data_IF_014222320516
#
_entry.id   IF_014222320516
#
_cell.length_a   1.000
_cell.length_b   1.000
_cell.length_c   1.000
_cell.angle_alpha   90.00
_cell.angle_beta   90.00
_cell.angle_gamma   90.00
#
_symmetry.space_group_name_H-M   'P 1'
#
loop_
_entity.id
_entity.type
_entity.pdbx_description
1 polymer ?
#
# COMPACT_ATOMS: atom_id res chain seq x y z
N UNK A 1 8.68 -3.91 0.01
CA UNK A 1 8.40 -2.80 0.63
C UNK A 1 8.61 -1.78 -0.91
N UNK A 2 7.79 -0.86 -0.74
CA UNK A 2 7.96 -0.04 -2.06
C UNK A 2 8.54 1.02 -2.03
N UNK A 3 9.32 1.74 -2.87
CA UNK A 3 9.54 3.66 -2.62
C UNK A 3 8.93 4.22 -3.83
N UNK A 4 8.16 5.23 -3.58
CA UNK A 4 7.30 5.81 -4.33
C UNK A 4 8.49 7.36 -4.96
N UNK A 5 9.76 7.35 -4.61
CA UNK A 5 11.09 8.17 -4.52
C UNK A 5 10.39 9.68 -4.33
N UNK A 6 9.92 9.34 -2.61
CA UNK A 6 9.69 10.62 -2.21
C UNK A 6 10.14 10.57 -0.55
N UNK A 7 10.96 9.57 -0.19
CA UNK A 7 11.27 9.44 0.77
C UNK A 7 12.59 10.29 1.40
N UNK A 8 12.63 10.49 2.69
CA UNK A 8 13.53 12.00 2.72
C UNK A 8 14.37 10.76 4.14
N UNK A 9 13.58 9.28 4.44
CA UNK A 9 14.21 8.49 5.57
C UNK A 9 14.02 6.84 5.18
N UNK A 10 14.92 6.07 5.27
CA UNK A 10 14.94 4.47 4.93
C UNK A 10 14.72 3.61 6.60
N UNK A 11 14.26 4.37 7.15
CA UNK A 11 13.65 3.11 8.74
C UNK A 11 13.03 2.07 8.96
N UNK A 12 12.05 2.09 7.83
CA UNK A 12 11.40 1.04 7.60
C UNK A 12 12.39 -0.44 7.56
N UNK A 13 13.36 -0.18 6.77
CA UNK A 13 13.90 -1.31 5.93
C UNK A 13 14.91 -1.78 7.92
N UNK A 14 15.49 -0.97 8.92
CA UNK A 14 15.53 -1.91 9.81
C UNK A 14 14.64 -2.11 10.64
N UNK A 15 13.62 -1.58 10.46
CA UNK A 15 12.36 -1.80 11.44
C UNK A 15 12.03 -2.83 11.23
N UNK A 16 11.82 -3.74 9.83
CA UNK A 16 11.43 -4.98 9.79
C UNK A 16 12.86 -5.78 9.63
N UNK A 17 13.91 -5.26 9.41
CA UNK A 17 14.96 -6.04 9.35
C UNK A 17 15.18 -6.90 10.66
N UNK A 18 14.76 -6.68 11.79
CA UNK A 18 15.29 -6.29 13.03
C UNK A 18 13.92 -7.48 13.73
N UNK A 19 13.32 -8.41 13.34
CA UNK A 19 12.33 -8.27 14.07
C UNK A 19 12.82 -9.69 14.44
N UNK A 20 11.96 -10.35 15.40
CA UNK A 20 11.88 -11.56 16.30
C UNK A 20 11.90 -13.01 15.44
N UNK A 21 11.05 -12.85 14.75
CA UNK A 21 10.67 -14.06 13.45
C UNK A 21 11.72 -14.20 12.86
N UNK A 22 12.50 -15.37 12.44
CA UNK A 22 13.45 -14.86 11.77
C UNK A 22 13.32 -16.16 10.14
N UNK A 23 12.12 -16.33 10.07
CA UNK A 23 11.62 -17.39 9.10
C UNK A 23 10.76 -16.37 7.57
N UNK A 24 11.31 -15.43 7.47
CA UNK A 24 11.27 -14.01 6.40
C UNK A 24 12.06 -14.38 5.10
N UNK A 25 11.52 -12.87 4.38
CA UNK A 25 12.44 -12.48 3.68
C UNK A 25 11.75 -11.26 3.63
N UNK A 26 12.81 -9.88 3.23
CA UNK A 26 12.35 -8.60 3.22
C UNK A 26 12.60 -8.43 1.51
N UNK A 27 11.73 -7.81 0.65
CA UNK A 27 11.48 -7.38 -0.60
C UNK A 27 11.51 -5.62 -0.86
N UNK A 28 12.31 -5.18 -1.10
CA UNK A 28 12.23 -3.84 -1.66
C UNK A 28 12.46 -3.96 -3.06
N UNK A 29 11.14 -3.17 -3.43
CA UNK A 29 10.71 -2.86 -5.13
C UNK A 29 11.04 -1.76 -5.21
N UNK A 30 11.82 -1.31 -5.71
CA UNK A 30 11.96 0.18 -6.56
C UNK A 30 11.27 0.21 -8.31
N UNK A 31 10.58 1.12 -8.59
CA UNK A 31 9.77 0.91 -9.11
C UNK A 31 11.26 1.89 -10.98
N UNK A 32 11.70 2.98 -10.56
CA UNK A 32 12.61 3.24 -11.48
C UNK A 32 14.18 2.04 -11.76
N UNK A 33 14.73 2.30 -12.69
CA UNK A 33 16.53 1.85 -12.74
C UNK A 33 17.43 2.48 -11.59
N UNK A 34 17.21 3.38 -11.18
CA UNK A 34 17.90 3.92 -10.22
C UNK A 34 17.65 4.00 -8.54
N UNK A 35 18.56 3.59 -8.16
CA UNK A 35 18.24 3.47 -6.57
C UNK A 35 18.88 4.43 -5.57
N UNK A 36 18.53 5.13 -4.18
CA UNK A 36 18.96 5.98 -3.73
C UNK A 36 19.95 5.40 -2.92
N UNK A 37 21.13 5.48 -2.93
CA UNK A 37 22.28 5.13 -2.01
C UNK A 37 21.87 4.88 -1.19
N UNK A 38 21.43 6.16 -0.17
CA UNK A 38 20.84 5.43 1.65
C UNK A 38 19.97 4.42 1.22
N UNK A 39 19.01 3.56 0.51
CA UNK A 39 18.48 2.09 0.24
C UNK A 39 19.80 0.82 0.25
N UNK A 40 20.54 1.43 -0.38
CA UNK A 40 21.65 0.38 -0.72
C UNK A 40 22.82 0.42 0.42
N UNK A 41 23.12 1.34 0.87
CA UNK A 41 23.51 1.84 2.59
C UNK A 41 22.73 0.87 3.78
N UNK A 42 21.39 1.10 3.81
CA UNK A 42 20.29 0.75 4.66
C UNK A 42 20.41 -0.88 4.61
N UNK A 43 20.48 -1.23 3.16
CA UNK A 43 20.43 -2.37 3.24
C UNK A 43 21.86 -3.58 3.49
N UNK A 44 22.29 -2.98 3.11
CA UNK A 44 24.01 -3.59 3.20
C UNK A 44 24.13 -3.63 4.82
N UNK A 45 23.76 -2.43 5.36
CA UNK A 45 24.66 -2.58 7.14
C UNK A 45 23.14 -3.19 7.88
N UNK A 46 21.68 -3.18 7.75
CA UNK A 46 20.47 -3.78 8.64
C UNK A 46 19.80 -4.73 8.46
N UNK A 47 20.08 -4.78 6.84
CA UNK A 47 18.97 -5.90 6.53
C UNK A 47 20.26 -6.42 5.35
N UNK A 48 21.04 -7.52 5.31
CA UNK A 48 21.57 -7.97 4.64
C UNK A 48 21.42 -9.40 3.81
N UNK A 49 19.98 -9.74 4.19
CA UNK A 49 18.98 -10.58 3.62
C UNK A 49 18.34 -10.36 2.46
N UNK A 50 18.00 -9.14 2.63
CA UNK A 50 16.37 -8.36 1.83
C UNK A 50 17.08 -8.34 0.35
N UNK A 51 15.79 -8.60 -0.46
CA UNK A 51 16.22 -8.59 -1.61
C UNK A 51 16.42 -7.33 -2.41
N UNK A 52 17.22 -6.60 -3.10
CA UNK A 52 16.36 -5.26 -3.64
C UNK A 52 16.65 -5.19 -5.44
N UNK A 53 15.25 -5.22 -5.73
CA UNK A 53 14.35 -5.38 -7.13
C UNK A 53 14.05 -4.19 -7.93
N UNK A 54 15.13 -3.78 -9.08
CA UNK A 54 14.71 -2.90 -9.80
C UNK A 54 13.72 -2.87 -10.85
N UNK A 55 13.00 -2.04 -11.35
CA UNK A 55 11.98 -2.18 -12.28
C UNK A 55 12.34 -1.78 -13.79
N UNK A 56 13.11 -0.48 -13.74
CA UNK A 56 13.95 0.04 -14.81
C UNK A 56 12.55 0.49 -15.34
N UNK A 57 11.33 1.16 -14.59
CA UNK A 57 10.21 1.93 -15.05
C UNK A 57 10.85 3.43 -15.35
N UNK A 58 10.10 4.04 -16.71
CA UNK A 58 10.04 5.66 -16.72
C UNK A 58 8.87 6.01 -16.44
N UNK A 59 8.86 6.93 -16.30
CA UNK A 59 7.17 7.96 -16.25
C UNK A 59 7.01 8.04 -15.41
N UNK A 60 5.55 8.27 -15.01
CA UNK A 60 4.75 8.45 -13.94
C UNK A 60 4.99 7.43 -12.95
N UNK A 61 5.18 7.14 -11.18
CA UNK A 61 5.28 6.50 -10.36
C UNK A 61 4.00 6.17 -10.52
N UNK A 62 4.06 4.48 -10.59
CA UNK A 62 2.83 3.59 -10.20
C UNK A 62 3.13 2.21 -9.34
N UNK A 63 2.62 2.52 -8.25
CA UNK A 63 2.83 1.10 -7.17
C UNK A 63 2.38 -0.21 -7.08
N UNK A 64 1.67 -0.22 -8.43
CA UNK A 64 0.77 -1.37 -8.67
C UNK A 64 2.21 -2.52 -9.09
N UNK A 65 2.64 -1.36 -10.23
CA UNK A 65 4.26 -2.52 -10.40
C UNK A 65 4.88 -3.22 -9.96
N UNK A 66 4.98 -2.20 -8.59
CA UNK A 66 6.78 -2.62 -7.70
C UNK A 66 5.56 -3.73 -6.16
N UNK A 67 4.65 -3.07 -6.20
CA UNK A 67 3.71 -4.99 -5.69
C UNK A 67 3.68 -5.96 -6.28
N UNK A 68 2.97 -5.99 -7.54
CA UNK A 68 2.85 -7.07 -8.49
C UNK A 68 4.53 -7.51 -8.83
N UNK A 69 5.52 -7.19 -8.95
CA UNK A 69 6.72 -7.56 -8.55
C UNK A 69 7.26 -8.47 -7.76
N UNK A 70 7.23 -7.43 -6.31
CA UNK A 70 7.18 -8.00 -5.05
C UNK A 70 6.70 -9.16 -4.59
N UNK A 71 4.91 -9.45 -5.77
CA UNK A 71 4.34 -10.79 -5.37
C UNK A 71 4.57 -12.04 -5.98
N UNK A 72 5.15 -11.76 -7.18
CA UNK A 72 6.02 -12.51 -8.29
C UNK A 72 6.98 -13.22 -7.44
N UNK A 73 7.56 -12.07 -7.19
CA UNK A 73 9.28 -12.77 -6.67
C UNK A 73 9.35 -13.40 -5.13
N UNK A 74 8.08 -13.12 -4.28
CA UNK A 74 7.96 -14.03 -3.12
C UNK A 74 7.78 -15.10 -3.34
N UNK A 75 8.39 -15.83 -1.93
CA UNK A 75 8.65 -17.25 -2.03
C UNK A 75 7.72 -17.39 -0.29
N UNK A 76 7.53 -16.71 -0.17
CA UNK A 76 6.65 -17.15 1.39
C UNK A 76 5.16 -17.08 0.87
N UNK A 77 4.44 -17.93 1.84
CA UNK A 77 2.82 -17.78 1.35
C UNK A 77 1.95 -17.16 2.03
N UNK A 78 2.89 -16.22 2.93
CA UNK A 78 1.98 -15.11 3.94
C UNK A 78 2.74 -13.99 2.98
N UNK A 79 1.82 -12.86 2.32
CA UNK A 79 2.76 -12.00 1.84
C UNK A 79 2.57 -10.29 2.73
N UNK A 80 3.48 -9.64 3.35
CA UNK A 80 3.10 -8.55 4.11
C UNK A 80 3.96 -7.12 3.27
N UNK A 81 2.20 -6.75 2.76
CA UNK A 81 2.54 -5.40 1.79
C UNK A 81 2.79 -4.26 2.81
N UNK A 82 3.41 -3.49 3.44
CA UNK A 82 4.03 -2.57 4.22
C UNK A 82 4.44 -1.47 3.49
N UNK A 83 3.76 -0.21 3.70
CA UNK A 83 4.53 1.14 3.19
C UNK A 83 6.18 1.44 3.92
N UNK A 84 6.85 1.64 2.80
CA UNK A 84 8.33 1.73 3.02
C UNK A 84 8.89 2.62 3.93
N UNK A 85 8.03 3.54 4.86
CA UNK A 85 8.25 4.97 5.83
C UNK A 85 7.45 4.37 7.15
N UNK A 86 7.32 3.19 7.31
CA UNK A 86 6.37 2.61 8.77
C UNK A 86 7.58 2.18 9.70
N UNK A 87 7.49 2.44 11.11
CA UNK A 87 8.05 1.89 12.20
C UNK A 87 6.94 0.92 12.66
N UNK A 88 7.88 -0.51 12.92
CA UNK A 88 6.69 -1.67 13.69
C UNK A 88 7.55 -2.06 14.77
N UNK A 89 6.81 -2.84 15.88
CA UNK A 89 7.08 -3.61 17.01
C UNK A 89 8.01 -4.73 16.44
N UNK A 90 9.34 -5.08 17.36
CA UNK A 90 9.95 -6.20 17.03
C UNK A 90 9.59 -7.21 16.37
N UNK A 91 8.43 -7.61 17.43
CA UNK A 91 7.43 -8.85 17.09
C UNK A 91 6.12 -8.83 15.91
N UNK A 92 6.68 -7.80 15.34
CA UNK A 92 5.02 -7.83 14.63
C UNK A 92 4.95 -8.54 13.49
N UNK A 93 6.18 -9.45 12.62
CA UNK A 93 5.97 -10.41 11.67
C UNK A 93 5.42 -11.66 12.33
N UNK A 94 5.90 -11.62 13.57
CA UNK A 94 6.07 -12.92 14.31
C UNK A 94 4.29 -13.12 14.69
N UNK A 95 3.89 -12.04 15.26
CA UNK A 95 2.26 -11.90 15.37
C UNK A 95 1.70 -12.12 14.10
N UNK A 96 1.95 -11.02 13.00
CA UNK A 96 0.84 -11.20 11.76
C UNK A 96 0.84 -13.15 11.46
N UNK A 97 2.22 -13.95 11.35
CA UNK A 97 2.07 -15.13 11.04
C UNK A 97 0.79 -15.64 12.11
N UNK A 98 0.59 -15.55 13.42
CA UNK A 98 0.14 -15.97 14.46
C UNK A 98 -1.14 -15.76 13.75
N UNK A 99 -1.81 -14.75 13.64
CA UNK A 99 -3.27 -14.16 12.92
C UNK A 99 -3.45 -14.95 12.03
N UNK A 100 -2.29 -15.46 10.94
CA UNK A 100 -3.24 -15.94 9.57
C UNK A 100 -2.77 -17.71 9.70
N UNK A 101 -1.84 -17.91 10.28
CA UNK A 101 -1.92 -19.15 11.03
C UNK A 101 -3.00 -20.00 11.07
N UNK A 102 -4.04 -19.37 11.60
CA UNK A 102 -5.24 -20.40 11.82
C UNK A 102 -6.30 -19.82 11.25
N UNK A 103 -5.76 -19.10 10.07
CA UNK A 103 -7.06 -18.51 9.14
C UNK A 103 -6.30 -18.54 7.60
N UNK A 104 -6.03 -19.22 6.80
CA UNK A 104 -5.78 -19.49 5.32
C UNK A 104 -6.68 -18.38 4.60
N UNK A 105 -7.55 -17.73 5.02
CA UNK A 105 -8.94 -16.86 4.45
C UNK A 105 -8.54 -15.52 4.86
N UNK A 106 -7.99 -15.19 6.25
CA UNK A 106 -7.81 -13.65 6.71
C UNK A 106 -6.74 -13.00 5.72
N UNK A 107 -7.19 -11.84 5.89
CA UNK A 107 -7.29 -10.47 5.16
C UNK A 107 -6.60 -9.78 6.02
N UNK A 108 -6.04 -9.25 6.64
CA UNK A 108 -5.08 -7.50 7.60
C UNK A 108 -5.05 -6.57 7.02
N UNK A 109 -5.30 -5.62 7.77
CA UNK A 109 -5.18 -3.97 7.59
C UNK A 109 -4.52 -3.99 8.72
N UNK A 110 -3.74 -3.12 9.11
CA UNK A 110 -3.20 -2.69 10.56
C UNK A 110 -3.04 -1.17 10.67
N UNK A 111 -3.89 -1.21 11.79
CA UNK A 111 -4.37 0.67 12.43
C UNK A 111 -2.66 1.07 12.35
N UNK A 112 -2.33 2.50 11.18
CA UNK A 112 -1.73 2.98 11.77
C UNK A 112 -1.45 4.06 12.44
N UNK A 113 -0.82 4.19 13.90
CA UNK A 113 -0.33 5.43 14.43
C UNK A 113 -0.13 6.40 13.28
N UNK A 114 -0.21 7.91 13.46
CA UNK A 114 0.36 8.68 12.73
C UNK A 114 1.17 10.07 13.75
N UNK A 115 2.13 9.83 14.31
CA UNK A 115 3.02 10.99 14.55
C UNK A 115 2.06 12.36 14.65
N UNK A 116 1.53 13.09 15.12
CA UNK A 116 1.00 14.36 15.39
C UNK A 116 2.83 15.24 14.72
N UNK A 117 2.61 16.08 14.18
CA UNK A 117 3.40 17.02 12.78
C UNK A 117 3.96 17.96 14.14
N UNK A 118 3.39 18.75 15.76
CA UNK A 118 3.37 19.58 16.39
C UNK A 118 4.22 18.54 17.10
N UNK A 119 4.53 17.29 17.20
CA UNK A 119 5.16 16.11 18.04
C UNK A 119 6.16 15.86 17.43
N UNK A 120 6.81 15.71 16.03
CA UNK A 120 7.63 15.47 15.31
C UNK A 120 9.13 15.37 15.67
N UNK A 121 9.92 14.55 15.54
CA UNK A 121 11.61 14.57 15.86
C UNK A 121 12.29 13.98 14.27
N UNK A 122 13.40 14.73 14.18
CA UNK A 122 13.86 14.65 13.22
C UNK A 122 14.36 12.70 13.07
N UNK A 123 14.76 12.26 14.44
CA UNK A 123 14.81 11.31 14.95
C UNK A 123 14.12 10.46 14.77
N UNK A 124 14.13 8.67 14.10
CA UNK A 124 13.03 8.04 14.19
C UNK A 124 12.73 7.14 15.18
N UNK A 125 12.26 7.21 16.29
CA UNK A 125 12.45 6.50 17.11
C UNK A 125 11.08 5.72 18.19
N UNK A 126 11.01 4.37 17.80
CA UNK A 126 9.76 3.51 18.16
C UNK A 126 9.21 4.47 19.60
N UNK A 127 10.14 4.04 20.55
CA UNK A 127 9.39 4.54 21.73
C UNK A 127 8.81 5.68 21.97
N UNK A 128 9.33 6.91 21.20
CA UNK A 128 8.59 8.17 21.16
C UNK A 128 7.27 8.01 20.48
N UNK A 129 7.01 6.88 19.19
CA UNK A 129 5.85 7.21 18.63
C UNK A 129 4.79 6.25 19.10
N UNK A 130 4.92 5.69 19.67
CA UNK A 130 4.58 4.29 20.53
C UNK A 130 3.53 5.51 22.29
N UNK A 131 4.00 6.60 22.39
CA UNK A 131 3.87 8.03 23.06
C UNK A 131 2.65 8.85 22.62
N UNK A 132 3.13 8.85 21.39
CA UNK A 132 2.94 10.12 20.67
C UNK A 132 2.00 10.22 19.54
N UNK A 133 1.92 8.84 18.83
CA UNK A 133 1.14 8.05 17.84
C UNK A 133 -0.45 8.26 17.81
N UNK A 134 -1.13 8.75 17.44
CA UNK A 134 -2.28 9.02 17.21
C UNK A 134 -3.30 8.21 16.24
N UNK A 135 -4.24 7.41 16.43
CA UNK A 135 -4.66 6.51 14.90
C UNK A 135 -5.74 7.89 14.49
N UNK A 136 -5.67 8.47 13.22
CA UNK A 136 -5.87 9.52 12.58
C UNK A 136 -7.06 8.85 11.12
N UNK A 137 -7.01 7.54 10.57
CA UNK A 137 -7.64 7.25 9.69
C UNK A 137 -7.72 5.47 9.96
N UNK A 138 -8.95 5.20 11.03
CA UNK A 138 -9.58 3.82 11.22
C UNK A 138 -9.22 2.64 10.18
N UNK A 139 -9.82 3.02 8.60
CA UNK A 139 -9.69 2.35 7.93
C UNK A 139 -8.78 2.53 7.24
N UNK A 140 -7.68 2.86 7.32
CA UNK A 140 -6.21 2.83 6.62
C UNK A 140 -5.78 1.62 5.70
N UNK A 141 -6.45 1.60 4.08
CA UNK A 141 -6.42 0.08 3.70
C UNK A 141 -4.53 0.61 2.86
N UNK A 142 -4.04 1.27 3.21
CA UNK A 142 -2.42 1.41 2.67
C UNK A 142 -1.77 0.78 3.61
N UNK A 143 -1.53 0.85 5.04
CA UNK A 143 -0.77 0.96 5.86
C UNK A 143 0.04 -0.52 5.42
N UNK A 144 -0.46 -1.65 6.14
CA UNK A 144 0.20 -2.63 5.67
C UNK A 144 -0.87 -3.87 5.58
N UNK A 145 -1.05 -4.82 4.07
CA UNK A 145 -1.98 -5.37 3.56
C UNK A 145 -0.92 -6.74 3.97
N UNK A 146 -1.51 -7.91 5.24
CA UNK A 146 -1.45 -9.14 5.61
C UNK A 146 -1.90 -10.51 4.43
N UNK A 147 -2.24 -10.78 3.59
CA UNK A 147 -2.78 -11.95 3.04
C UNK A 147 -1.82 -13.02 2.37
N UNK A 148 -2.50 -14.06 2.27
CA UNK A 148 -2.31 -15.50 1.38
C UNK A 148 -1.46 -14.84 0.18
N UNK A 149 -0.26 -15.55 -0.48
CA UNK A 149 0.11 -15.05 -1.64
C UNK A 149 -0.67 -15.47 -3.05
N UNK A 150 -1.29 -16.98 -2.58
CA UNK A 150 -2.43 -17.04 -3.39
C UNK A 150 -3.28 -16.59 -3.81
N UNK A 151 -3.99 -15.36 -2.98
CA UNK A 151 -4.74 -15.09 -3.29
C UNK A 151 -4.87 -14.15 -3.99
N UNK A 152 -3.35 -13.03 -3.98
CA UNK A 152 -3.22 -12.15 -4.47
C UNK A 152 -3.05 -12.41 -6.11
N UNK A 153 -2.32 -13.64 -5.65
CA UNK A 153 -2.23 -14.05 -7.95
C UNK A 153 -3.55 -14.58 -8.44
N UNK A 154 -4.80 -15.24 -7.41
CA UNK A 154 -6.25 -15.50 -7.79
C UNK A 154 -6.72 -13.85 -8.57
N UNK A 155 -6.86 -12.88 -7.58
CA UNK A 155 -7.21 -11.09 -7.86
C UNK A 155 -5.85 -10.88 -9.66
N UNK A 156 -5.25 -11.67 -9.83
CA UNK A 156 -4.28 -10.83 -10.64
C UNK A 156 -3.36 -9.69 -10.50
N UNK A 157 -3.23 -9.74 -9.02
CA UNK A 157 -2.59 -8.79 -8.05
C UNK A 157 -3.24 -7.54 -8.22
N UNK A 158 -2.39 -6.23 -7.87
CA UNK A 158 -2.76 -4.66 -8.03
C UNK A 158 -2.70 -4.52 -9.63
N UNK A 159 -4.10 -3.39 -9.39
CA UNK A 159 -4.20 -3.01 -10.97
C UNK A 159 -3.18 -2.57 -11.46
N UNK A 160 -2.84 -2.29 -12.41
CA UNK A 160 -1.78 -1.60 -13.19
C UNK A 160 -2.37 -0.68 -14.44
N UNK A 161 -3.75 -0.78 -14.44
CA UNK A 161 -4.81 0.66 -15.37
C UNK A 161 -4.14 1.93 -15.00
N UNK A 162 -3.60 2.52 -15.93
CA UNK A 162 -3.22 3.97 -16.19
C UNK A 162 -3.92 4.92 -15.29
N UNK A 163 -5.15 4.77 -14.80
CA UNK A 163 -6.02 5.54 -13.66
C UNK A 163 -5.10 5.35 -12.16
N UNK A 164 -4.55 4.17 -12.04
CA UNK A 164 -3.45 4.66 -10.45
C UNK A 164 -1.75 4.73 -10.88
N UNK A 165 -1.35 5.55 -12.13
CA UNK A 165 -0.03 5.97 -12.67
C UNK A 165 -0.21 7.58 -12.29
N UNK A 166 -0.23 7.49 -11.39
CA UNK A 166 -0.48 8.73 -10.55
C UNK A 166 0.82 9.76 -9.07
N UNK A 167 1.33 8.54 -9.07
CA UNK A 167 2.39 8.78 -7.93
C UNK A 167 1.57 8.54 -6.38
N UNK A 168 0.04 8.94 -6.31
CA UNK A 168 -1.07 8.56 -5.16
C UNK A 168 -1.34 6.86 -4.89
N UNK A 169 -1.27 6.80 -4.17
CA UNK A 169 -1.80 5.13 -3.37
C UNK A 169 -3.28 4.90 -3.04
N UNK A 170 -4.21 4.84 -4.20
CA UNK A 170 -5.41 4.74 -3.80
C UNK A 170 -5.89 3.71 -4.28
N UNK A 171 -4.71 2.14 -4.94
CA UNK A 171 -4.78 1.17 -5.48
C UNK A 171 -5.11 -0.27 -4.21
N UNK A 172 -4.85 0.81 -3.04
CA UNK A 172 -4.75 -0.07 -1.60
C UNK A 172 -6.62 -0.75 -1.00
N UNK A 173 -7.31 0.49 -1.17
CA UNK A 173 -8.93 0.59 -1.33
C UNK A 173 -9.05 -0.21 -2.92
N UNK A 174 -8.58 -0.22 -3.60
CA UNK A 174 -9.09 -1.53 -4.84
C UNK A 174 -9.22 -2.44 -4.14
N UNK A 175 -7.51 -2.95 -3.76
CA UNK A 175 -7.09 -4.54 -3.55
C UNK A 175 -8.46 -4.48 -2.41
N UNK A 176 -8.45 -3.54 -1.68
CA UNK A 176 -9.31 -4.22 -0.25
C UNK A 176 -10.79 -4.97 -0.81
N UNK A 177 -11.15 -3.93 -1.70
CA UNK A 177 -12.80 -4.31 -2.24
C UNK A 177 -12.52 -5.54 -3.04
N UNK A 178 -11.66 -5.93 -3.72
CA UNK A 178 -11.00 -6.97 -4.91
C UNK A 178 -11.24 -8.48 -4.06
N UNK A 179 -10.61 -7.91 -2.48
CA UNK A 179 -10.25 -8.97 -1.38
C UNK A 179 -11.41 -9.37 -0.99
N UNK A 180 -12.46 -8.30 -0.75
CA UNK A 180 -13.65 -8.73 -0.26
C UNK A 180 -14.91 -9.37 -1.08
N UNK A 181 -14.76 -8.59 -2.27
CA UNK A 181 -15.64 -9.30 -3.63
C UNK A 181 -15.51 -11.06 -3.78
N UNK A 182 -13.96 -11.54 -3.59
CA UNK A 182 -13.87 -12.85 -3.51
C UNK A 182 -14.47 -13.09 -2.14
N UNK A 183 -14.68 -12.98 -1.15
CA UNK A 183 -15.15 -13.57 -0.04
C UNK A 183 -14.43 -13.79 0.83
N UNK A 184 -12.94 -13.66 1.24
CA UNK A 184 -12.07 -13.61 1.93
C UNK A 184 -12.38 -12.46 3.27
N UNK A 185 -12.12 -12.73 4.60
CA UNK A 185 -12.72 -12.39 5.40
C UNK A 185 -11.72 -11.07 5.98
N UNK A 186 -12.24 -10.36 5.80
CA UNK A 186 -11.20 -8.91 6.05
C UNK A 186 -11.27 -8.00 7.61
N UNK A 187 -9.85 -8.32 8.18
CA UNK A 187 -10.22 -7.41 9.77
C UNK A 187 -9.32 -6.68 9.71
N UNK A 188 -9.21 -5.26 10.65
CA UNK A 188 -8.11 -4.70 11.17
C UNK A 188 -7.95 -5.11 12.54
N UNK A 189 -6.70 -5.47 12.85
CA UNK A 189 -6.39 -6.03 14.18
C UNK A 189 -5.99 -5.57 15.03
N UNK A 190 -6.81 -5.46 16.20
CA UNK A 190 -6.45 -4.61 17.45
C UNK A 190 -4.94 -4.53 17.85
N UNK A 191 -4.37 -5.73 17.29
CA UNK A 191 -2.23 -5.49 17.49
C UNK A 191 -1.94 -6.97 16.96
N UNK A 192 -0.75 -6.61 15.77
CA UNK A 192 0.14 -5.50 15.95
C UNK A 192 -0.38 -4.42 15.30
N UNK A 193 0.31 -3.20 15.43
CA UNK A 193 -0.23 -1.81 15.38
C UNK A 193 1.05 -1.59 14.24
N UNK A 194 0.90 -0.05 13.27
CA UNK A 194 1.81 0.18 12.85
C UNK A 194 2.16 1.71 13.44
N UNK A 195 3.61 2.41 13.63
CA UNK A 195 3.81 3.66 13.35
C UNK A 195 4.27 4.43 12.10
N UNK A 196 3.29 5.34 12.06
CA UNK A 196 4.26 6.37 10.86
C UNK A 196 4.30 7.58 11.15
N UNK A 197 5.92 7.69 11.12
CA UNK A 197 6.42 9.30 11.48
C UNK A 197 5.94 10.13 10.76
N UNK A 198 6.03 10.98 10.89
CA UNK A 198 5.39 12.67 10.42
C UNK A 198 6.44 12.48 9.22
N UNK A 199 5.80 13.50 8.60
CA UNK A 199 7.13 14.05 7.05
C UNK A 199 6.27 14.68 6.01
N UNK A 200 6.96 15.57 5.75
CA UNK A 200 5.87 16.60 4.30
C UNK A 200 5.38 15.61 3.28
N UNK A 201 3.96 16.11 3.12
CA UNK A 201 3.09 15.43 2.33
C UNK A 201 2.17 14.37 3.45
N UNK A 202 2.36 14.11 4.68
CA UNK A 202 1.23 13.10 5.59
C UNK A 202 0.32 13.92 5.46
N UNK A 203 -0.70 12.87 5.01
CA UNK A 203 -2.22 13.04 5.35
C UNK A 203 -3.00 14.52 4.30
N UNK A 204 -1.97 14.63 3.00
CA UNK A 204 -1.98 15.47 2.06
C UNK A 204 -3.24 14.77 0.83
N UNK A 205 -4.55 15.95 0.45
CA UNK A 205 -5.15 15.19 -0.15
C UNK A 205 -4.59 15.52 -1.42
N UNK A 206 -5.34 14.28 -2.09
CA UNK A 206 -4.73 14.12 -3.90
C UNK A 206 -6.36 13.92 -4.83
N UNK A 207 -6.50 14.50 -5.27
CA UNK A 207 -7.76 14.36 -6.06
C UNK A 207 -7.96 13.27 -7.27
N UNK A 208 -6.28 12.73 -7.38
CA UNK A 208 -6.20 11.40 -8.04
C UNK A 208 -6.71 9.73 -7.34
N UNK A 209 -7.06 10.22 -6.24
CA UNK A 209 -7.60 9.25 -5.22
C UNK A 209 -9.10 9.19 -5.66
N UNK A 210 -9.92 10.21 -5.84
CA UNK A 210 -11.29 10.28 -6.47
C UNK A 210 -11.36 9.71 -7.59
N UNK A 211 -10.44 10.24 -9.02
CA UNK A 211 -10.57 9.28 -10.05
C UNK A 211 -10.32 7.11 -9.75
N UNK A 212 -9.38 6.94 -9.07
CA UNK A 212 -8.99 5.69 -8.50
C UNK A 212 -10.50 5.30 -8.04
N UNK A 213 -10.89 6.00 -6.89
CA UNK A 213 -12.10 5.67 -6.19
C UNK A 213 -13.65 5.13 -6.95
N UNK A 214 -13.50 5.85 -8.47
CA UNK A 214 -14.48 5.90 -9.25
C UNK A 214 -14.07 4.58 -9.67
N UNK A 215 -13.15 3.99 -9.95
CA UNK A 215 -13.16 2.69 -10.41
C UNK A 215 -13.36 1.80 -9.64
N UNK A 216 -12.33 2.27 -8.21
CA UNK A 216 -13.26 0.77 -7.12
C UNK A 216 -14.68 0.45 -6.65
N UNK A 217 -15.00 1.74 -7.24
CA UNK A 217 -16.66 2.06 -6.74
C UNK A 217 -17.71 1.58 -7.42
N UNK A 218 -17.22 1.02 -8.82
CA UNK A 218 -18.38 0.31 -9.72
C UNK A 218 -17.66 -1.05 -9.46
N UNK A 219 -16.61 -1.72 -9.07
CA UNK A 219 -15.76 -2.92 -8.78
C UNK A 219 -16.50 -3.42 -7.37
N UNK A 220 -16.59 -2.21 -6.50
CA UNK A 220 -17.72 -3.11 -5.69
C UNK A 220 -19.33 -3.31 -5.65
N UNK A 221 -19.90 -2.58 -7.19
CA UNK A 221 -21.74 -2.93 -7.59
C UNK A 221 -21.55 -4.00 -8.26
N UNK A 222 -20.12 -4.42 -9.25
CA UNK A 222 -20.34 -5.49 -9.63
C UNK A 222 -19.90 -6.62 -9.24
N UNK A 223 -19.20 -6.43 -8.20
CA UNK A 223 -18.14 -7.53 -6.93
C UNK A 223 -17.28 -8.02 -8.51
N UNK A 224 -16.74 -7.55 -9.02
CA UNK A 224 -15.71 -8.01 -9.91
C UNK A 224 -14.36 -8.04 -9.23
N UNK A 225 -13.27 -9.01 -9.26
CA UNK A 225 -12.22 -9.13 -8.37
C UNK A 225 -11.42 -9.08 -9.14
N UNK A 226 -10.99 -9.30 -10.30
CA UNK A 226 -9.66 -9.16 -11.42
C UNK A 226 -9.44 -7.87 -11.05
N UNK A 227 -8.21 -7.70 -11.18
CA UNK A 227 -7.47 -6.54 -11.68
C UNK A 227 -7.90 -6.01 -13.19
N UNK A 228 -7.79 -5.09 -13.66
CA UNK A 228 -7.97 -4.85 -15.11
C UNK A 228 -6.96 -4.98 -16.14
N UNK A 229 -5.68 -4.75 -15.64
CA UNK A 229 -4.44 -5.10 -15.85
C UNK A 229 -3.35 -5.44 -14.53
N UNK A 230 -2.87 -6.78 -15.02
CA UNK A 230 -2.28 -7.72 -13.49
C UNK A 230 -1.28 -7.99 -14.24
N UNK A 231 -0.58 -8.79 -13.30
CA UNK A 231 0.15 -9.78 -13.45
C UNK A 231 0.40 -10.66 -14.64
N UNK A 232 -0.60 -11.35 -14.62
CA UNK A 232 -0.86 -11.82 -15.66
C UNK A 232 -1.79 -11.73 -17.05
N UNK A 233 -1.27 -10.78 -18.07
CA UNK A 233 -1.71 -9.72 -18.61
C UNK A 233 -2.96 -10.93 -19.59
N UNK A 234 -2.81 -12.14 -20.06
CA UNK A 234 -3.44 -13.09 -20.50
C UNK A 234 -5.40 -12.91 -19.92
N UNK A 235 -5.44 -12.58 -18.97
CA UNK A 235 -6.22 -12.07 -17.65
C UNK A 235 -6.92 -10.99 -17.90
N UNK A 236 -5.99 -10.06 -18.83
CA UNK A 236 -6.34 -8.36 -18.44
C UNK A 236 -7.79 -8.31 -19.71
N UNK A 237 -8.50 -7.08 -18.99
CA UNK A 237 -9.61 -6.69 -19.58
C UNK A 237 -9.70 -5.22 -19.73
N UNK A 238 -10.72 -4.51 -20.30
CA UNK A 238 -11.41 -2.95 -20.24
C UNK A 238 -12.36 -2.79 -18.97
N UNK A 239 -12.44 -1.68 -18.32
CA UNK A 239 -12.93 -1.03 -17.20
C UNK A 239 -14.51 -1.09 -18.43
N UNK A 240 -15.42 -0.94 -18.01
CA UNK A 240 -16.70 -0.51 -18.31
C UNK A 240 -16.49 0.92 -19.11
N UNK A 241 -17.35 0.98 -20.05
CA UNK A 241 -17.38 2.45 -20.74
C UNK A 241 -17.42 3.75 -20.02
N UNK A 242 -18.69 3.69 -19.46
CA UNK A 242 -18.99 3.86 -18.20
C UNK A 242 -18.40 4.43 -17.49
N UNK A 243 -17.07 3.69 -16.84
CA UNK A 243 -16.86 4.25 -16.07
C UNK A 243 -15.46 5.13 -16.10
N UNK A 244 -14.65 4.56 -17.42
CA UNK A 244 -14.23 5.41 -17.79
C UNK A 244 -14.25 7.04 -18.34
N UNK A 245 -15.20 7.22 -18.89
CA UNK A 245 -16.30 8.35 -19.04
C UNK A 245 -16.36 9.23 -17.78
N UNK A 246 -17.04 8.33 -16.55
CA UNK A 246 -16.95 9.41 -15.28
C UNK A 246 -15.34 9.49 -14.61
N UNK A 247 -14.45 8.67 -15.04
CA UNK A 247 -13.63 9.37 -14.61
C UNK A 247 -12.78 10.33 -15.32
N UNK A 248 -12.89 10.66 -17.08
CA UNK A 248 -12.57 11.68 -18.14
C UNK A 248 -13.56 12.79 -17.28
N UNK A 249 -14.78 12.66 -17.02
CA UNK A 249 -15.84 14.01 -16.46
C UNK A 249 -14.68 14.49 -15.41
N UNK A 250 -14.56 13.54 -14.41
CA UNK A 250 -13.91 13.72 -13.34
C UNK A 250 -12.71 14.68 -13.09
N UNK A 251 -11.80 14.10 -14.38
CA UNK A 251 -10.46 14.85 -14.29
C UNK A 251 -10.62 16.03 -15.33
N UNK A 252 -11.38 16.41 -16.33
CA UNK A 252 -11.50 17.39 -16.96
C UNK A 252 -12.65 18.60 -15.65
N UNK A 253 -13.22 18.20 -14.71
CA UNK A 253 -14.01 19.09 -14.12
C UNK A 253 -12.90 19.68 -12.95
N UNK A 254 -11.34 18.95 -12.76
CA UNK A 254 -10.37 19.28 -11.65
C UNK A 254 -9.76 20.05 -12.60
N UNK A 255 -9.59 20.20 -13.80
CA UNK A 255 -8.63 20.45 -14.21
C UNK A 255 -9.04 22.18 -14.85
N UNK A 256 -10.58 22.09 -14.85
CA UNK A 256 -11.63 23.41 -15.19
C UNK A 256 -11.45 24.47 -14.00
N UNK A 257 -11.33 23.84 -12.33
CA UNK A 257 -12.33 24.30 -11.83
C UNK A 257 -10.87 24.34 -10.53
N UNK A 258 -10.09 23.26 -10.74
CA UNK A 258 -8.64 23.51 -9.30
C UNK A 258 -9.16 22.82 -8.19
N UNK A 259 -8.64 22.82 -7.16
CA UNK A 259 -9.24 22.66 -5.73
C UNK A 259 -10.17 22.95 -5.47
N UNK A 260 -10.93 24.21 -6.18
CA UNK A 260 -12.40 24.69 -6.21
C UNK A 260 -13.43 23.53 -6.51
N UNK A 261 -13.37 22.64 -7.37
CA UNK A 261 -13.83 22.10 -7.68
C UNK A 261 -14.53 20.49 -6.65
N UNK A 262 -15.26 21.45 -5.50
CA UNK A 262 -15.71 20.64 -4.66
C UNK A 262 -17.10 19.85 -5.37
N UNK A 263 -17.00 18.59 -5.85
CA UNK A 263 -18.36 17.74 -6.34
C UNK A 263 -18.34 16.98 -4.61
N UNK A 264 -19.69 17.70 -4.74
CA UNK A 264 -20.36 16.66 -3.14
C UNK A 264 -19.50 15.83 -2.34
N UNK A 265 -19.69 15.69 -1.16
CA UNK A 265 -18.84 14.62 -0.22
C UNK A 265 -19.04 13.27 -1.27
N UNK A 266 -17.74 12.75 -1.20
CA UNK A 266 -17.85 11.51 -1.46
C UNK A 266 -18.17 10.95 -0.28
N UNK A 267 -19.97 10.68 -0.26
CA UNK A 267 -20.29 10.14 1.60
C UNK A 267 -19.45 9.78 2.23
N UNK A 268 -18.95 10.14 3.29
CA UNK A 268 -18.05 10.11 4.30
C UNK A 268 -17.74 8.60 4.05
N UNK A 269 -16.23 8.29 3.41
CA UNK A 269 -15.91 6.69 3.56
C UNK A 269 -16.29 5.67 4.48
N UNK A 270 -17.66 4.75 4.72
CA UNK A 270 -17.92 4.66 5.84
C UNK A 270 -17.15 3.86 7.15
N UNK A 271 -17.05 4.20 8.10
CA UNK A 271 -16.34 3.09 9.04
C UNK A 271 -16.81 1.80 9.60
#
# INVERSE_FOLDING_TARGET
MIDGSFREAFHAIPAFAQQSFADFELIWVEYYGTVDPAVNAAIAAEAPRARLLTLGRTGVYHSSYCFNAGICAARGELVLIPDGDLVVEPDFVERMWLLHERNPRLVTYNYRYNEPKDCHRDEVDLAHLRQTGVLTHPSNWGGCLGVRRRWLVELNGYDQHPVFATGDHGNDFDMYVRLKNLGLEVCWPREPVLYHPWHPGTLAFAYTHRLQALMTQDRAHRLTTLAYRGIDSTRDSEPPASVLDAIDEARRGFEQHGAAYQMAPAARFGA
#
